data_IF_019901280336
#
_entry.id   IF_019901280336
#
_cell.length_a   1.000
_cell.length_b   1.000
_cell.length_c   1.000
_cell.angle_alpha   90.00
_cell.angle_beta   90.00
_cell.angle_gamma   90.00
#
_symmetry.space_group_name_H-M   'P 1'
#
loop_
_entity.id
_entity.type
_entity.pdbx_description
1 polymer ?
#
# COMPACT_ATOMS: atom_id res chain seq x y z
N UNK A 1 -4.35 8.62 -7.18
CA UNK A 1 -5.40 7.89 -6.63
C UNK A 1 -4.45 6.02 -7.66
N UNK A 2 -4.28 6.15 -8.89
CA UNK A 2 -3.51 5.57 -9.47
C UNK A 2 -2.42 4.31 -8.85
N UNK A 3 -2.42 4.51 -8.01
CA UNK A 3 -1.51 3.17 -6.94
C UNK A 3 -1.99 2.35 -5.94
N UNK A 4 -3.38 3.24 -5.70
CA UNK A 4 -3.87 2.51 -4.36
C UNK A 4 -4.47 1.52 -4.48
N UNK A 5 -5.02 1.51 -6.00
CA UNK A 5 -5.59 0.47 -6.72
C UNK A 5 -5.08 -1.19 -6.98
N UNK A 6 -3.79 -1.07 -7.20
CA UNK A 6 -3.03 -2.29 -7.39
C UNK A 6 -2.62 -2.85 -5.43
N UNK A 7 -2.65 -2.12 -4.43
CA UNK A 7 -2.16 -3.04 -3.11
C UNK A 7 -3.59 -2.93 -2.64
N UNK A 8 -5.09 -2.81 -3.30
CA UNK A 8 -6.17 -3.11 -2.37
C UNK A 8 -6.35 -4.45 -3.30
N UNK A 9 -6.14 -4.53 -5.18
CA UNK A 9 -6.37 -5.61 -5.79
C UNK A 9 -5.38 -7.07 -4.98
N UNK A 10 -4.35 -6.50 -4.84
CA UNK A 10 -3.34 -7.41 -4.40
C UNK A 10 -4.03 -8.23 -2.97
N UNK A 11 -4.55 -7.23 -1.95
CA UNK A 11 -5.13 -7.62 -0.55
C UNK A 11 -6.58 -8.45 -1.28
N UNK A 12 -7.12 -7.98 -1.82
CA UNK A 12 -8.61 -8.68 -2.54
C UNK A 12 -8.65 -9.75 -3.15
N UNK A 13 -7.33 -10.54 -3.87
CA UNK A 13 -6.98 -11.55 -4.32
C UNK A 13 -6.16 -12.66 -3.49
N UNK A 14 -5.89 -11.97 -2.69
CA UNK A 14 -4.80 -12.82 -1.55
C UNK A 14 -6.09 -12.98 -0.34
N UNK A 15 -6.81 -12.31 0.15
CA UNK A 15 -8.39 -12.39 1.03
C UNK A 15 -9.05 -13.67 0.52
N UNK A 16 -9.37 -13.61 -1.09
CA UNK A 16 -10.30 -14.22 -1.73
C UNK A 16 -9.14 -15.90 -1.60
N UNK A 17 -8.31 -16.21 -1.69
CA UNK A 17 -7.27 -17.24 -1.75
C UNK A 17 -7.31 -17.60 -0.44
N UNK A 18 -7.59 -17.21 0.51
CA UNK A 18 -7.45 -17.69 2.05
C UNK A 18 -9.26 -18.31 2.35
N UNK A 19 -10.56 -17.53 1.89
CA UNK A 19 -11.58 -17.86 1.99
C UNK A 19 -11.60 -18.89 1.42
N UNK A 20 -11.16 -19.50 -0.26
CA UNK A 20 -11.24 -20.30 -0.92
C UNK A 20 -10.33 -21.58 -0.18
N UNK A 21 -9.23 -21.85 0.47
CA UNK A 21 -8.28 -22.23 1.61
C UNK A 21 -8.87 -22.96 2.84
N UNK A 22 -9.62 -21.75 3.55
CA UNK A 22 -10.62 -22.16 4.57
C UNK A 22 -12.04 -22.82 4.38
N UNK A 23 -12.55 -22.78 3.34
CA UNK A 23 -13.67 -23.72 2.86
C UNK A 23 -13.14 -24.85 2.44
N UNK A 24 -12.33 -24.93 1.55
CA UNK A 24 -12.03 -26.43 0.98
C UNK A 24 -11.58 -27.48 2.80
N UNK A 25 -10.76 -26.38 3.28
CA UNK A 25 -10.32 -27.29 4.92
C UNK A 25 -11.40 -27.36 5.81
N UNK A 26 -12.81 -27.22 5.57
CA UNK A 26 -14.34 -26.84 6.31
C UNK A 26 -14.48 -28.22 5.60
N UNK A 27 -14.52 -28.31 4.10
CA UNK A 27 -15.26 -29.59 3.70
C UNK A 27 -14.64 -30.73 4.22
N UNK A 28 -13.15 -30.92 4.17
CA UNK A 28 -12.33 -32.14 4.51
C UNK A 28 -12.07 -32.46 5.94
N UNK A 29 -13.09 -31.33 6.92
CA UNK A 29 -13.02 -31.47 7.74
C UNK A 29 -12.86 -32.94 9.42
N UNK A 30 -14.59 -33.80 8.29
CA UNK A 30 -14.75 -35.02 8.52
C UNK A 30 -13.79 -36.21 8.29
N UNK A 31 -12.66 -35.92 7.35
CA UNK A 31 -11.82 -36.84 6.58
C UNK A 31 -10.39 -36.45 7.33
N UNK A 32 -10.39 -35.54 8.20
CA UNK A 32 -8.94 -35.14 8.79
C UNK A 32 -8.81 -35.68 10.22
N UNK A 33 -7.79 -35.81 10.79
CA UNK A 33 -7.63 -36.27 12.40
C UNK A 33 -7.51 -34.26 12.59
N UNK A 34 -8.22 -34.20 14.25
CA UNK A 34 -8.64 -32.76 14.50
C UNK A 34 -7.30 -32.09 14.85
N UNK A 35 -5.95 -32.83 15.49
CA UNK A 35 -4.79 -31.87 15.34
C UNK A 35 -4.25 -31.28 14.09
N UNK A 36 -4.11 -32.23 12.72
CA UNK A 36 -3.93 -31.81 11.24
C UNK A 36 -4.91 -30.77 11.14
N UNK A 37 -6.33 -30.87 11.55
CA UNK A 37 -7.43 -29.82 10.54
C UNK A 37 -6.92 -28.68 11.66
N UNK A 38 -6.83 -28.38 12.91
CA UNK A 38 -6.36 -26.99 13.87
C UNK A 38 -5.16 -26.36 13.42
N UNK A 39 -3.98 -27.57 12.45
CA UNK A 39 -2.90 -27.19 12.35
C UNK A 39 -2.74 -26.05 11.40
N UNK A 40 -3.10 -26.88 9.83
CA UNK A 40 -3.59 -26.45 8.94
C UNK A 40 -4.51 -24.74 9.12
N UNK A 41 -5.63 -24.59 9.79
CA UNK A 41 -5.87 -23.55 9.89
C UNK A 41 -5.04 -22.69 10.58
N UNK A 42 -4.17 -22.84 11.77
CA UNK A 42 -3.45 -21.94 12.34
C UNK A 42 -2.14 -21.33 11.52
N UNK A 43 -1.89 -22.33 10.96
CA UNK A 43 -0.91 -21.93 9.24
C UNK A 43 -1.66 -20.91 8.94
N UNK A 44 -2.94 -20.98 8.53
CA UNK A 44 -3.36 -19.92 7.44
C UNK A 44 -3.71 -18.75 7.86
N UNK A 45 -4.26 -19.21 8.79
CA UNK A 45 -4.58 -17.66 10.10
C UNK A 45 -3.10 -17.00 10.10
N UNK A 46 -1.79 -17.92 10.58
CA UNK A 46 -0.66 -16.97 10.49
C UNK A 46 -0.21 -15.99 8.92
N UNK A 47 -0.42 -16.80 7.80
CA UNK A 47 -0.47 -16.49 6.95
C UNK A 47 -1.06 -14.63 6.11
N UNK A 48 -2.18 -14.94 6.55
CA UNK A 48 -3.02 -13.88 6.39
C UNK A 48 -2.83 -12.85 7.85
N UNK A 49 -1.98 -12.88 9.05
CA UNK A 49 -1.67 -12.01 9.57
C UNK A 49 -0.29 -11.57 9.28
N UNK A 50 0.82 -11.99 8.56
CA UNK A 50 2.16 -12.26 7.81
C UNK A 50 1.24 -10.98 6.60
N UNK A 51 0.66 -11.62 5.60
CA UNK A 51 0.33 -10.47 4.67
C UNK A 51 -0.54 -9.26 5.16
N UNK A 52 -1.12 -9.22 6.34
CA UNK A 52 -1.80 -7.97 6.72
C UNK A 52 -0.82 -7.00 7.28
N UNK A 53 0.54 -7.50 7.85
CA UNK A 53 1.48 -6.71 8.44
C UNK A 53 2.41 -6.03 7.50
N UNK A 54 2.64 -6.85 6.43
CA UNK A 54 3.08 -6.61 5.23
C UNK A 54 2.56 -5.14 4.21
N UNK A 55 0.93 -5.35 4.29
CA UNK A 55 0.33 -4.47 3.70
C UNK A 55 0.59 -3.19 4.26
N UNK A 56 0.56 -3.12 5.54
CA UNK A 56 0.75 -1.79 6.13
C UNK A 56 2.55 -1.26 6.42
N UNK A 57 3.06 -2.15 6.37
CA UNK A 57 4.27 -1.52 6.08
C UNK A 57 4.48 -0.90 5.02
N UNK A 58 4.21 -1.72 3.60
CA UNK A 58 3.83 -1.29 2.23
C UNK A 58 3.58 0.25 2.41
N UNK A 59 1.74 0.20 2.43
CA UNK A 59 1.04 1.39 2.70
C UNK A 59 1.61 2.30 3.61
N UNK A 60 2.14 2.24 4.67
CA UNK A 60 3.19 3.37 5.57
C UNK A 60 3.72 4.07 4.75
N UNK A 61 4.57 3.14 3.84
CA UNK A 61 6.26 3.86 2.64
C UNK A 61 5.16 4.36 2.02
N UNK A 62 4.32 3.79 1.18
CA UNK A 62 3.62 4.91 0.69
C UNK A 62 2.98 6.34 1.59
N UNK A 63 2.73 5.81 2.23
CA UNK A 63 1.63 7.46 2.62
C UNK A 63 3.23 8.75 2.70
N UNK A 64 3.90 7.96 3.44
CA UNK A 64 5.39 8.32 3.52
C UNK A 64 6.38 9.21 2.40
N UNK A 65 6.11 8.52 1.15
CA UNK A 65 6.76 8.71 -0.08
C UNK A 65 5.49 9.87 -0.67
N UNK A 66 4.17 9.73 -0.55
CA UNK A 66 4.15 10.99 -1.16
C UNK A 66 3.62 12.00 -0.47
N UNK A 67 3.42 12.01 1.07
CA UNK A 67 3.75 13.42 1.57
C UNK A 67 5.55 14.28 1.11
N UNK A 68 6.30 13.06 1.21
CA UNK A 68 7.43 13.46 0.84
C UNK A 68 7.58 14.74 -0.39
N UNK A 69 6.63 13.71 -1.63
CA UNK A 69 6.66 13.88 -3.23
C UNK A 69 6.00 15.58 -3.14
N UNK A 70 4.42 15.83 -2.33
CA UNK A 70 4.02 16.46 -2.33
C UNK A 70 4.81 17.84 -2.04
N UNK A 71 5.31 17.60 -0.69
CA UNK A 71 6.54 18.71 -0.09
C UNK A 71 7.22 19.72 -1.12
N UNK A 72 7.93 18.39 -2.38
CA UNK A 72 9.10 18.65 -3.08
C UNK A 72 8.09 19.73 -3.96
N UNK A 73 7.10 19.08 -4.52
CA UNK A 73 6.78 19.61 -5.07
C UNK A 73 6.29 21.33 -4.78
N UNK A 74 6.00 21.28 -3.73
CA UNK A 74 5.07 23.01 -3.52
C UNK A 74 6.21 23.77 -3.29
N UNK A 75 7.58 22.83 -3.26
CA UNK A 75 8.70 23.92 -2.65
C UNK A 75 9.49 24.38 -4.18
N UNK A 76 9.49 23.14 -5.12
CA UNK A 76 9.47 23.82 -6.35
C UNK A 76 8.90 24.58 -7.33
N UNK A 77 7.42 24.94 -6.55
CA UNK A 77 6.50 25.67 -7.20
C UNK A 77 6.82 27.04 -6.91
N UNK A 78 7.03 27.02 -5.79
CA UNK A 78 7.72 28.65 -5.38
C UNK A 78 8.81 28.88 -5.57
N UNK A 79 9.77 28.26 -5.68
CA UNK A 79 10.87 28.58 -6.31
C UNK A 79 10.89 29.32 -7.24
N UNK A 80 9.91 28.49 -8.37
CA UNK A 80 9.73 28.90 -9.59
C UNK A 80 9.26 30.12 -9.76
N UNK A 81 8.17 30.42 -8.64
CA UNK A 81 6.80 31.68 -8.88
C UNK A 81 8.11 32.91 -8.42
N UNK A 82 9.57 32.52 -7.46
CA UNK A 82 10.30 33.80 -6.90
C UNK A 82 11.20 33.82 -8.15
N UNK A 83 11.59 32.88 -8.76
CA UNK A 83 12.44 32.90 -9.95
C UNK A 83 12.04 33.85 -11.25
N UNK A 84 10.16 33.44 -11.46
CA UNK A 84 9.74 34.61 -11.92
C UNK A 84 9.13 36.02 -11.73
N UNK A 85 9.51 36.21 -10.49
CA UNK A 85 9.24 37.92 -10.14
C UNK A 85 11.04 38.20 -10.19
N UNK A 86 11.97 37.33 -10.13
CA UNK A 86 13.11 38.06 -10.61
C UNK A 86 13.86 38.19 -11.59
N UNK A 87 12.94 37.29 -12.39
CA UNK A 87 13.27 37.77 -13.68
C UNK A 87 12.23 38.94 -14.33
N UNK A 88 11.32 39.37 -13.93
CA UNK A 88 10.69 40.49 -14.04
C UNK A 88 11.17 41.75 -13.69
N UNK A 89 11.83 41.71 -12.45
CA UNK A 89 12.24 42.97 -11.92
C UNK A 89 13.69 43.25 -12.50
N UNK A 90 14.53 42.20 -12.92
CA UNK A 90 15.71 42.25 -13.75
C UNK A 90 15.19 42.84 -15.54
N UNK A 91 14.14 42.45 -15.82
CA UNK A 91 13.42 43.25 -17.07
C UNK A 91 12.83 44.57 -16.81
N UNK A 92 12.52 44.87 -15.45
CA UNK A 92 12.24 46.67 -15.54
C UNK A 92 13.51 47.38 -15.67
N UNK A 93 14.47 47.17 -14.38
CA UNK A 93 15.52 47.90 -14.68
C UNK A 93 16.06 48.05 -15.76
N UNK A 94 16.49 46.98 -16.78
CA UNK A 94 17.18 46.75 -18.38
C UNK A 94 16.04 47.43 -18.82
N UNK A 95 14.93 48.40 -18.50
CA UNK A 95 14.34 49.05 -19.56
C UNK A 95 14.19 50.63 -19.12
#
# INVERSE_FOLDING_TARGET
MRLILPLDLFYALFYSFYIVFVIVLRAYKSSMPITQYILFYNVDDMFLIVHTAVTLIVYISFVNYIKRYRTRLAKNRLAHEEAKLHFKQLQEIWK
#
